data_IF_643357417572
#
_entry.id   IF_643357417572
#
_cell.length_a   1.000
_cell.length_b   1.000
_cell.length_c   1.000
_cell.angle_alpha   90.00
_cell.angle_beta   90.00
_cell.angle_gamma   90.00
#
_symmetry.space_group_name_H-M   'P 1'
#
loop_
_entity.id
_entity.type
_entity.pdbx_description
1 polymer ?
#
# COMPACT_ATOMS: atom_id res chain seq x y z
N UNK A 1 1.88 -6.68 15.96
CA UNK A 1 1.31 -6.76 13.99
C UNK A 1 0.57 -5.84 14.21
N UNK A 2 -0.64 -6.05 14.86
CA UNK A 2 -2.22 -5.41 14.53
C UNK A 2 -1.59 -3.68 14.34
N UNK A 3 -0.96 -3.25 15.07
CA UNK A 3 -0.58 -1.41 14.78
C UNK A 3 0.17 -1.48 13.21
N UNK A 4 0.65 -2.44 12.97
CA UNK A 4 1.37 -2.22 11.25
C UNK A 4 0.49 -2.50 10.37
N UNK A 5 -0.43 -3.39 10.48
CA UNK A 5 -1.90 -3.61 9.83
C UNK A 5 -2.64 -2.56 9.58
N UNK A 6 -3.44 -1.82 10.86
CA UNK A 6 -4.05 -0.88 10.87
C UNK A 6 -3.13 0.37 9.94
N UNK A 7 -1.97 0.23 10.00
CA UNK A 7 -1.64 1.40 9.46
C UNK A 7 -1.46 0.90 8.21
N UNK A 8 -1.43 -0.22 7.47
CA UNK A 8 -1.27 -0.49 6.01
C UNK A 8 -2.63 -0.20 5.60
N UNK A 9 -3.99 -0.28 5.87
CA UNK A 9 -5.31 -0.03 5.78
C UNK A 9 -5.10 1.26 5.89
N UNK A 10 -4.61 2.30 6.94
CA UNK A 10 -4.71 3.48 6.97
C UNK A 10 -4.52 4.12 5.43
N UNK A 11 -3.02 4.09 5.23
CA UNK A 11 -1.80 4.36 3.99
C UNK A 11 -2.18 3.36 3.15
N UNK A 12 -3.04 2.35 2.56
CA UNK A 12 -3.09 1.87 1.24
C UNK A 12 -4.59 2.03 1.11
N UNK A 13 -5.67 1.27 2.09
CA UNK A 13 -6.83 1.02 1.66
C UNK A 13 -7.91 2.15 1.67
N UNK A 14 -7.59 3.23 3.11
CA UNK A 14 -8.24 3.96 3.07
C UNK A 14 -8.67 5.72 1.91
N UNK A 15 -7.03 5.85 1.38
CA UNK A 15 -7.32 6.65 0.50
C UNK A 15 -7.86 6.23 -0.75
N UNK A 16 -7.77 5.11 -0.84
CA UNK A 16 -8.97 4.30 -2.24
C UNK A 16 -10.30 4.26 -2.24
N UNK A 17 -10.52 4.15 -1.17
CA UNK A 17 -11.77 4.28 -0.58
C UNK A 17 -12.31 6.23 -0.77
N UNK A 18 -11.72 7.06 -0.18
CA UNK A 18 -11.48 8.26 -0.04
C UNK A 18 -11.33 8.77 -1.70
N UNK A 19 -10.22 8.33 -2.48
CA UNK A 19 -10.84 8.66 -3.95
C UNK A 19 -11.29 8.65 -4.60
N UNK A 20 -12.43 7.38 -4.11
CA UNK A 20 -13.81 6.72 -4.68
C UNK A 20 -14.68 8.08 -4.49
N UNK A 21 -15.04 7.96 -3.26
CA UNK A 21 -15.78 8.67 -2.55
C UNK A 21 -15.85 10.25 -3.12
N UNK A 22 -14.69 10.69 -3.16
CA UNK A 22 -14.80 12.43 -3.56
C UNK A 22 -13.93 13.05 -5.19
N UNK A 23 -13.90 11.46 -5.52
CA UNK A 23 -13.33 11.66 -6.88
C UNK A 23 -15.09 12.09 -8.12
N UNK A 24 -15.96 11.46 -8.01
CA UNK A 24 -16.85 11.55 -8.50
C UNK A 24 -16.37 11.18 -10.10
N UNK A 25 -17.69 11.26 -11.14
CA UNK A 25 -17.81 10.62 -12.25
C UNK A 25 -16.72 12.10 -12.89
N UNK A 26 -17.13 13.27 -12.71
CA UNK A 26 -16.71 14.63 -13.51
C UNK A 26 -14.97 15.40 -12.88
N UNK A 27 -14.39 14.15 -12.84
CA UNK A 27 -13.34 14.76 -11.85
C UNK A 27 -13.18 15.61 -10.66
N UNK A 28 -12.29 14.36 -9.92
CA UNK A 28 -12.51 15.06 -8.32
C UNK A 28 -12.25 16.74 -7.97
N UNK A 29 -12.67 16.97 -6.93
CA UNK A 29 -12.87 17.55 -5.94
C UNK A 29 -11.12 18.19 -5.70
N UNK A 30 -10.43 17.81 -5.97
CA UNK A 30 -8.92 17.53 -5.38
C UNK A 30 -8.25 17.41 -6.92
N UNK A 31 -7.35 18.46 -7.27
CA UNK A 31 -6.69 18.50 -8.01
C UNK A 31 -5.59 17.44 -8.85
N UNK A 32 -5.49 16.93 -9.74
CA UNK A 32 -4.80 15.65 -10.32
C UNK A 32 -3.57 15.25 -9.47
N UNK A 33 -2.80 16.57 -9.14
CA UNK A 33 -1.02 16.70 -9.13
C UNK A 33 -1.17 16.23 -7.38
N UNK A 34 -2.53 17.30 -6.67
CA UNK A 34 -1.88 16.93 -4.95
C UNK A 34 -2.23 15.80 -4.96
N UNK A 35 -3.19 14.45 -5.57
CA UNK A 35 -3.51 13.33 -5.51
C UNK A 35 -2.58 12.76 -5.66
N UNK A 36 -1.78 12.81 -7.02
CA UNK A 36 0.01 12.36 -6.84
C UNK A 36 0.64 12.35 -5.48
N UNK A 37 0.77 13.60 -5.42
CA UNK A 37 1.74 14.00 -4.22
C UNK A 37 0.98 13.61 -2.78
N UNK A 38 0.41 13.34 -2.26
CA UNK A 38 -0.39 12.61 -1.27
C UNK A 38 -0.25 11.42 -1.29
N UNK A 39 -0.41 10.92 -2.69
CA UNK A 39 0.03 9.15 -2.89
C UNK A 39 1.16 8.51 -2.34
N UNK A 40 2.37 9.69 -2.89
CA UNK A 40 3.50 9.31 -2.74
C UNK A 40 3.83 9.16 -1.56
N UNK A 41 3.33 10.10 -0.61
CA UNK A 41 3.73 10.30 1.05
C UNK A 41 3.42 9.37 1.59
N UNK A 42 1.94 9.22 1.39
CA UNK A 42 1.21 7.96 1.59
C UNK A 42 2.02 6.53 1.36
N UNK A 43 2.39 6.04 -0.13
CA UNK A 43 3.19 5.21 -0.34
C UNK A 43 4.37 4.88 0.80
N UNK A 44 5.49 6.41 0.56
CA UNK A 44 6.23 6.24 1.85
C UNK A 44 6.48 5.89 2.87
N UNK A 45 5.19 6.31 3.49
CA UNK A 45 5.21 5.44 5.11
C UNK A 45 4.31 4.23 4.89
N UNK A 46 3.75 3.79 3.97
CA UNK A 46 3.73 2.57 4.13
C UNK A 46 4.72 1.29 3.85
N UNK A 47 5.51 1.64 3.29
CA UNK A 47 7.18 1.11 3.05
C UNK A 47 7.90 1.57 4.54
N UNK A 48 7.55 2.26 5.02
CA UNK A 48 8.62 1.96 6.54
C UNK A 48 7.71 1.76 7.34
N UNK A 49 6.42 1.28 6.96
CA UNK A 49 5.31 -0.06 7.93
C UNK A 49 5.65 -0.89 7.34
N UNK A 50 5.81 -1.26 6.23
CA UNK A 50 5.90 -2.79 5.61
C UNK A 50 7.28 -3.44 6.36
N UNK A 51 8.48 -2.09 6.33
CA UNK A 51 10.21 -2.80 7.02
C UNK A 51 9.74 -2.77 8.18
N UNK A 52 8.97 -2.48 8.85
CA UNK A 52 9.05 -2.08 10.48
C UNK A 52 7.96 -3.25 10.78
N UNK A 53 7.21 -4.20 9.82
CA UNK A 53 6.29 -5.31 10.12
C UNK A 53 7.00 -6.50 9.64
N UNK A 54 7.85 -6.20 8.76
CA UNK A 54 9.20 -7.47 8.44
C UNK A 54 10.19 -7.83 9.55
N UNK A 55 10.46 -6.55 10.04
CA UNK A 55 11.81 -7.06 10.96
C UNK A 55 10.56 -7.61 12.49
N UNK A 56 9.61 -7.40 12.84
CA UNK A 56 8.78 -8.14 13.67
C UNK A 56 8.40 -9.66 13.42
N UNK A 57 8.34 -9.99 12.25
CA UNK A 57 8.31 -11.50 12.00
C UNK A 57 9.49 -12.35 10.95
N UNK A 58 10.36 -11.42 10.94
CA UNK A 58 11.91 -12.24 10.65
C UNK A 58 12.44 -13.03 11.71
N UNK A 59 13.05 -14.19 11.13
CA UNK A 59 13.55 -15.13 11.85
C UNK A 59 14.52 -15.05 13.13
N UNK A 60 14.27 -14.19 13.44
CA UNK A 60 14.75 -13.95 14.72
C UNK A 60 13.94 -13.80 15.96
N UNK A 61 12.78 -13.69 15.55
CA UNK A 61 11.52 -13.53 16.42
C UNK A 61 11.16 -14.78 16.91
N UNK A 62 10.19 -15.08 18.55
CA UNK A 62 9.83 -16.32 18.93
C UNK A 62 8.78 -16.97 17.76
N UNK A 63 8.42 -17.06 16.66
CA UNK A 63 7.91 -17.57 15.83
C UNK A 63 7.51 -16.98 14.78
N UNK A 64 8.77 -17.00 13.78
CA UNK A 64 8.80 -16.61 12.48
C UNK A 64 7.42 -17.08 11.71
N UNK A 65 6.72 -16.54 10.51
CA UNK A 65 5.99 -17.41 9.95
C UNK A 65 6.50 -17.07 8.26
N UNK A 66 7.07 -18.03 8.04
CA UNK A 66 7.39 -17.55 6.41
C UNK A 66 6.70 -17.05 5.48
N UNK A 67 5.15 -17.45 5.94
CA UNK A 67 4.51 -16.68 4.46
C UNK A 67 3.85 -15.34 4.83
N UNK A 68 4.16 -14.80 6.28
CA UNK A 68 3.92 -13.23 6.02
C UNK A 68 4.89 -12.81 5.81
N UNK A 69 6.39 -13.50 5.91
CA UNK A 69 7.51 -12.74 5.47
C UNK A 69 7.68 -12.51 3.81
N UNK A 70 7.08 -14.09 2.94
CA UNK A 70 6.62 -13.68 1.85
C UNK A 70 6.28 -12.43 1.06
N UNK A 71 4.72 -12.60 1.43
CA UNK A 71 4.08 -11.36 1.43
C UNK A 71 3.88 -9.81 1.97
N UNK A 72 4.47 -9.95 2.68
CA UNK A 72 5.20 -8.36 3.04
C UNK A 72 6.84 -8.33 2.17
N UNK A 73 7.56 -9.25 1.50
CA UNK A 73 8.20 -8.88 0.39
C UNK A 73 7.56 -8.07 -1.23
N UNK A 74 6.59 -9.51 -1.73
CA UNK A 74 5.29 -8.56 -1.97
C UNK A 74 5.06 -7.81 -2.09
N UNK A 75 4.57 -7.36 -1.30
CA UNK A 75 4.20 -6.10 -0.96
C UNK A 75 5.23 -4.72 -0.87
N UNK A 76 6.07 -5.02 -0.04
CA UNK A 76 7.49 -3.80 -0.39
C UNK A 76 7.62 -4.17 -2.21
N UNK A 77 7.60 -4.82 -2.73
CA UNK A 77 7.81 -4.77 -4.05
C UNK A 77 6.58 -3.74 -5.05
N UNK A 78 5.63 -4.38 -4.94
CA UNK A 78 3.84 -3.39 -5.21
C UNK A 78 4.48 -2.04 -5.07
N UNK A 79 4.53 -2.02 -3.64
CA UNK A 79 4.88 -0.67 -2.72
C UNK A 79 5.88 0.26 -3.62
N UNK A 80 6.67 -0.29 -3.96
CA UNK A 80 7.61 0.32 -4.99
C UNK A 80 7.08 0.88 -5.84
N UNK A 81 6.48 0.03 -7.05
CA UNK A 81 5.47 0.23 -8.16
C UNK A 81 4.80 1.60 -8.11
N UNK A 82 4.13 1.00 -7.50
CA UNK A 82 3.16 2.06 -6.98
C UNK A 82 3.66 3.81 -7.11
N UNK A 83 4.98 3.95 -6.03
CA UNK A 83 5.69 5.18 -6.22
C UNK A 83 6.25 5.59 -7.40
N UNK A 84 6.45 4.26 -7.84
CA UNK A 84 7.23 4.49 -9.18
C UNK A 84 6.45 5.49 -10.01
N UNK A 85 4.98 4.83 -10.60
CA UNK A 85 3.85 5.19 -10.87
C UNK A 85 3.01 6.59 -10.56
N UNK A 86 3.20 6.76 -9.74
CA UNK A 86 2.82 8.02 -8.74
C UNK A 86 3.76 9.29 -9.25
N UNK A 87 5.17 9.13 -9.29
CA UNK A 87 5.87 9.80 -9.23
C UNK A 87 6.09 10.09 -10.90
N UNK A 88 5.86 8.81 -11.74
CA UNK A 88 6.26 9.27 -13.38
C UNK A 88 5.01 10.19 -13.30
N UNK A 89 3.82 10.06 -13.22
CA UNK A 89 2.48 10.68 -13.50
C UNK A 89 2.86 12.16 -12.90
N UNK A 90 2.81 12.55 -11.93
CA UNK A 90 2.89 13.71 -10.73
C UNK A 90 4.50 14.50 -11.94
N UNK A 91 5.71 13.62 -12.18
CA UNK A 91 6.32 14.49 -13.29
C UNK A 91 6.04 14.61 -14.62
N UNK A 92 5.30 14.11 -15.03
CA UNK A 92 4.21 14.39 -16.43
C UNK A 92 3.61 15.71 -15.95
N UNK A 93 2.99 15.68 -15.21
CA UNK A 93 2.26 16.97 -15.02
C UNK A 93 3.03 18.59 -14.41
N UNK A 94 4.05 18.15 -13.48
CA UNK A 94 5.26 19.08 -13.52
C UNK A 94 5.62 19.40 -15.17
N UNK A 95 5.70 18.73 -15.80
CA UNK A 95 6.78 18.71 -17.22
C UNK A 95 5.24 20.04 -18.11
N UNK A 96 4.31 19.47 -17.86
CA UNK A 96 3.00 20.30 -19.26
C UNK A 96 2.20 21.12 -18.44
N UNK A 97 2.98 21.82 -17.54
CA UNK A 97 2.51 23.10 -16.73
C UNK A 97 1.26 22.98 -15.20
N UNK A 98 1.90 21.21 -14.41
CA UNK A 98 1.21 21.51 -13.19
C UNK A 98 -0.47 21.61 -13.11
N UNK A 99 -0.91 22.46 -12.36
CA UNK A 99 -2.31 21.62 -12.05
C UNK A 99 -3.29 22.28 -13.30
N UNK A 100 -4.28 21.91 -12.76
CA UNK A 100 -5.40 22.20 -13.67
C UNK A 100 -5.39 21.69 -15.48
N UNK A 101 -4.40 20.55 -15.09
CA UNK A 101 -3.91 19.88 -16.74
C UNK A 101 -5.11 19.45 -17.51
N UNK A 102 -6.33 18.95 -16.79
CA UNK A 102 -7.63 18.54 -17.25
C UNK A 102 -7.31 17.03 -18.02
N UNK A 103 -7.54 16.53 -19.13
CA UNK A 103 -7.64 15.35 -20.12
C UNK A 103 -6.54 15.50 -20.98
N UNK A 104 -6.07 16.86 -21.28
CA UNK A 104 -4.95 16.98 -22.00
C UNK A 104 -3.74 16.15 -21.61
N UNK A 105 -3.48 15.82 -20.59
CA UNK A 105 -2.51 14.77 -19.55
C UNK A 105 -2.40 13.89 -20.07
N UNK A 106 -3.13 13.10 -20.25
CA UNK A 106 -3.60 11.43 -20.80
C UNK A 106 -3.06 11.26 -22.38
N UNK A 107 -2.39 12.45 -23.00
CA UNK A 107 -1.67 12.33 -24.42
C UNK A 107 -0.50 12.17 -24.01
N UNK A 108 -0.25 12.62 -22.93
CA UNK A 108 1.47 12.80 -22.41
C UNK A 108 2.01 11.23 -22.06
N UNK A 109 2.76 10.79 -23.40
CA UNK A 109 3.32 9.07 -23.48
C UNK A 109 4.02 9.11 -22.06
N UNK A 110 4.61 9.55 -21.38
CA UNK A 110 5.17 9.22 -19.64
C UNK A 110 3.91 9.11 -18.66
N UNK A 111 2.81 10.12 -19.04
CA UNK A 111 2.20 10.04 -17.79
C UNK A 111 1.22 8.93 -18.32
N UNK A 112 0.69 8.40 -19.65
CA UNK A 112 0.19 7.02 -19.67
C UNK A 112 0.96 6.21 -19.49
N UNK A 113 2.18 5.36 -19.59
CA UNK A 113 3.42 4.50 -19.26
C UNK A 113 3.22 4.42 -17.02
N UNK A 114 2.79 5.56 -16.87
CA UNK A 114 2.72 5.63 -15.37
C UNK A 114 1.25 5.72 -14.79
N UNK A 115 0.57 5.72 -15.36
CA UNK A 115 -0.85 5.73 -15.79
C UNK A 115 -1.02 3.84 -15.92
N UNK A 116 -0.63 3.63 -16.13
CA UNK A 116 -0.53 1.72 -16.53
C UNK A 116 0.31 1.23 -15.26
N UNK A 117 1.02 1.92 -14.60
CA UNK A 117 1.87 1.13 -13.50
C UNK A 117 0.79 1.63 -12.08
N UNK A 118 0.24 2.90 -11.92
CA UNK A 118 -0.11 2.98 -10.50
C UNK A 118 -1.11 2.35 -10.41
N UNK A 119 -2.31 2.46 -11.12
CA UNK A 119 -3.86 1.54 -10.51
C UNK A 119 -3.43 -0.02 -10.44
N UNK A 120 -2.76 -0.61 -11.32
CA UNK A 120 -2.52 -2.16 -10.94
C UNK A 120 -1.32 -2.23 -9.87
N UNK A 121 -0.24 -1.49 -9.92
CA UNK A 121 0.33 -1.73 -8.35
C UNK A 121 -0.30 -1.47 -7.23
N UNK A 122 -1.28 -0.29 -7.54
CA UNK A 122 -2.46 0.04 -6.59
C UNK A 122 -3.55 -1.83 -5.87
N UNK A 123 -4.12 -2.25 -7.23
CA UNK A 123 -4.93 -3.19 -7.08
C UNK A 123 -4.28 -4.22 -6.41
N UNK A 124 -2.73 -4.72 -6.61
CA UNK A 124 -2.40 -5.86 -5.74
C UNK A 124 -1.89 -5.33 -4.57
N UNK A 125 -1.63 -4.03 -4.20
CA UNK A 125 -0.94 -3.67 -2.96
C UNK A 125 -2.54 -3.76 -2.00
N UNK A 126 -3.43 -3.35 -2.50
CA UNK A 126 -4.89 -3.87 -1.80
C UNK A 126 -4.90 -5.56 -1.44
N UNK A 127 -4.97 -6.13 -2.46
CA UNK A 127 -4.85 -7.93 -2.61
C UNK A 127 -3.98 -8.46 -1.61
N UNK A 128 -2.67 -7.44 -1.68
CA UNK A 128 -1.70 -7.84 -0.65
C UNK A 128 -2.01 -7.84 0.78
N UNK A 129 -2.28 -6.77 1.46
CA UNK A 129 -2.94 -6.01 2.21
C UNK A 129 -4.07 -7.01 3.27
N UNK A 130 -5.00 -7.56 1.93
CA UNK A 130 -6.20 -8.33 2.50
C UNK A 130 -5.22 -9.59 2.77
N UNK A 131 -4.83 -10.44 2.14
CA UNK A 131 -3.87 -11.56 1.94
C UNK A 131 -3.17 -11.63 3.72
N UNK A 132 -2.19 -10.68 3.97
CA UNK A 132 -1.39 -10.40 5.03
C UNK A 132 -2.27 -10.18 6.15
N UNK A 133 -3.81 -9.71 6.02
CA UNK A 133 -4.56 -9.49 7.05
C UNK A 133 -4.98 -11.10 7.35
N UNK A 134 -5.43 -11.69 6.78
CA UNK A 134 -5.72 -13.31 6.89
C UNK A 134 -4.71 -13.96 7.67
N UNK A 135 -3.36 -14.13 6.65
CA UNK A 135 -2.37 -14.86 7.49
C UNK A 135 -2.04 -14.13 8.87
N UNK A 136 -1.96 -13.01 9.14
CA UNK A 136 -1.57 -12.65 10.67
C UNK A 136 -2.80 -13.15 11.80
N UNK A 137 -4.14 -13.11 11.16
CA UNK A 137 -5.37 -13.41 12.37
C UNK A 137 -5.09 -15.01 12.02
N UNK A 138 -5.22 -15.74 10.94
CA UNK A 138 -4.97 -17.01 11.44
C UNK A 138 -3.56 -17.54 12.58
N UNK A 139 -2.36 -17.03 11.90
CA UNK A 139 -1.30 -17.46 12.98
C UNK A 139 -1.38 -16.65 14.50
N UNK A 140 -2.27 -15.39 15.06
CA UNK A 140 -2.52 -15.03 15.76
C UNK A 140 -3.45 -16.12 16.50
N UNK A 141 -4.41 -16.11 16.23
CA UNK A 141 -5.51 -17.06 16.32
C UNK A 141 -4.69 -18.47 16.70
N UNK A 142 -3.92 -18.94 16.38
CA UNK A 142 -3.34 -20.57 16.35
C UNK A 142 -2.50 -20.07 17.65
N UNK A 143 -1.77 -18.89 18.12
CA UNK A 143 -1.02 -18.40 18.78
C UNK A 143 -2.05 -18.63 20.14
N UNK A 144 -3.02 -18.06 20.38
CA UNK A 144 -3.93 -17.84 21.56
C UNK A 144 -4.95 -19.59 21.59
N UNK A 145 -4.68 -20.55 20.95
CA UNK A 145 -5.30 -21.74 20.92
C UNK A 145 -4.57 -22.94 21.77
N UNK A 146 -3.12 -22.61 21.64
CA UNK A 146 -2.07 -23.48 22.35
C UNK A 146 -2.65 -23.32 23.64
N UNK A 147 -3.03 -24.30 24.66
CA UNK A 147 -3.50 -24.55 25.95
C UNK A 147 -1.83 -24.28 26.63
N UNK A 148 -1.80 -23.47 27.78
CA UNK A 148 -0.80 -23.33 28.61
C UNK A 148 -1.52 -24.34 29.67
N UNK A 149 -0.24 -25.81 29.18
CA UNK A 149 -0.41 -27.22 30.31
C UNK A 149 -0.10 -26.52 31.22
N UNK A 150 -0.49 -26.36 32.66
CA UNK A 150 0.25 -25.85 33.83
C UNK A 150 1.17 -27.32 34.04
N UNK A 151 2.44 -26.82 34.50
CA UNK A 151 3.40 -27.87 35.16
C UNK A 151 2.38 -28.40 36.18
N UNK A 152 2.64 -29.80 36.34
CA UNK A 152 2.06 -30.30 37.31
C UNK A 152 3.21 -30.36 38.34
N UNK A 153 3.21 -29.35 39.51
CA UNK A 153 4.26 -30.08 40.81
C UNK A 153 3.89 -31.03 41.43
#
# INVERSE_FOLDING_TARGET
MGKYLAGLWLTIVAPFIGMIVIGGPDGGVVDHLVLHIAMIILGAISLWILVGLRRTVAPAGRTPSRGIGVTCVILLVVQVLFLIGNAGEAAALIRKGGFHLGEAIFHDPLHYAAAWITPNAFMLAILGVLVLSVQVLVVTRRLRAVPVTPEAD
#
